data_IF_680203914927
#
_entry.id   IF_680203914927
#
_cell.length_a   1.000
_cell.length_b   1.000
_cell.length_c   1.000
_cell.angle_alpha   90.00
_cell.angle_beta   90.00
_cell.angle_gamma   90.00
#
_symmetry.space_group_name_H-M   'P 1'
#
loop_
_entity.id
_entity.type
_entity.pdbx_description
1 polymer ?
#
# COMPACT_ATOMS: atom_id res chain seq x y z
N UNK A 1 21.85 -4.92 19.22
CA UNK A 1 21.83 -6.20 19.30
C UNK A 1 21.69 -6.71 21.38
N UNK A 2 22.35 -6.30 21.72
CA UNK A 2 22.10 -6.05 23.13
C UNK A 2 20.70 -6.19 23.86
N UNK A 3 19.70 -4.99 23.76
CA UNK A 3 18.41 -4.39 23.73
C UNK A 3 17.47 -5.33 23.46
N UNK A 4 18.02 -5.88 22.17
CA UNK A 4 16.72 -6.70 21.66
C UNK A 4 16.78 -8.16 22.43
N UNK A 5 17.75 -8.55 22.56
CA UNK A 5 17.80 -9.72 23.54
C UNK A 5 17.66 -9.82 24.27
N UNK A 6 17.46 -8.65 25.38
CA UNK A 6 16.93 -8.20 26.86
C UNK A 6 15.33 -7.80 26.60
N UNK A 7 15.04 -7.37 25.53
CA UNK A 7 13.36 -7.32 25.96
C UNK A 7 12.24 -8.47 25.84
N UNK A 8 11.45 -8.49 26.86
CA UNK A 8 10.63 -9.50 27.21
C UNK A 8 9.56 -9.37 25.84
N UNK A 9 9.36 -8.25 24.94
CA UNK A 9 8.27 -8.10 24.36
C UNK A 9 8.99 -7.92 23.02
N UNK A 10 10.13 -8.14 22.75
CA UNK A 10 10.39 -8.45 21.17
C UNK A 10 9.39 -8.79 20.01
N UNK A 11 9.28 -8.05 19.18
CA UNK A 11 8.48 -8.57 18.35
C UNK A 11 9.22 -8.56 16.27
N UNK A 12 9.47 -9.28 15.90
CA UNK A 12 9.91 -8.92 14.53
C UNK A 12 8.72 -9.74 13.74
N UNK A 13 8.58 -9.41 12.35
CA UNK A 13 7.70 -9.80 11.00
C UNK A 13 8.80 -9.45 10.32
N UNK A 14 8.48 -10.78 9.02
CA UNK A 14 8.98 -9.94 7.64
C UNK A 14 8.22 -9.40 6.67
N UNK A 15 8.48 -8.27 6.26
CA UNK A 15 7.17 -7.71 4.96
C UNK A 15 7.43 -8.51 3.56
N UNK A 16 6.59 -9.21 3.35
CA UNK A 16 6.21 -9.91 2.34
C UNK A 16 5.08 -9.21 1.42
N UNK A 17 4.79 -9.42 0.11
CA UNK A 17 4.29 -8.74 -0.95
C UNK A 17 3.91 -9.95 -1.73
N UNK A 18 2.17 -9.88 -1.44
CA UNK A 18 2.18 -11.45 -2.29
C UNK A 18 1.21 -10.44 -3.36
N UNK A 19 1.37 -11.21 -4.55
CA UNK A 19 0.79 -11.02 -5.97
C UNK A 19 -0.19 -12.25 -6.67
N UNK A 20 -1.33 -11.70 -6.21
CA UNK A 20 -2.47 -12.40 -6.95
C UNK A 20 -2.85 -12.36 -8.32
N UNK A 21 -2.53 -13.58 -9.49
CA UNK A 21 -3.06 -13.90 -10.69
C UNK A 21 -4.45 -12.72 -11.32
N UNK A 22 -5.69 -13.29 -10.24
CA UNK A 22 -6.78 -12.72 -10.69
C UNK A 22 -7.18 -12.32 -9.15
N UNK A 23 -8.45 -11.42 -9.06
CA UNK A 23 -8.76 -10.79 -7.68
C UNK A 23 -10.40 -11.66 -7.19
N UNK A 24 -10.65 -12.22 -8.23
CA UNK A 24 -11.82 -13.17 -8.38
C UNK A 24 -11.90 -14.37 -8.58
N UNK A 25 -13.18 -15.19 -8.46
CA UNK A 25 -12.53 -16.73 -8.91
C UNK A 25 -14.40 -17.28 -8.45
N UNK A 26 -14.77 -17.26 -9.44
CA UNK A 26 -16.33 -17.84 -9.89
C UNK A 26 -17.19 -16.89 -8.81
N UNK A 27 -17.18 -17.13 -7.19
CA UNK A 27 -18.39 -16.29 -6.33
C UNK A 27 -17.57 -15.76 -5.48
N UNK A 28 -16.17 -16.10 -5.44
CA UNK A 28 -15.16 -14.88 -4.27
C UNK A 28 -14.56 -14.20 -4.74
N UNK A 29 -14.25 -13.14 -4.13
CA UNK A 29 -13.35 -12.09 -4.60
C UNK A 29 -12.18 -11.78 -3.47
N UNK A 30 -11.57 -11.14 -3.73
CA UNK A 30 -10.39 -10.12 -3.02
C UNK A 30 -10.73 -8.73 -2.83
N UNK A 31 -10.80 -8.51 -1.32
CA UNK A 31 -11.01 -6.84 -1.15
C UNK A 31 -10.17 -6.40 -0.12
N UNK A 32 -9.88 -5.16 0.03
CA UNK A 32 -8.75 -4.62 1.00
C UNK A 32 -7.36 -5.69 0.67
N UNK A 33 -6.71 -5.92 2.05
CA UNK A 33 -5.76 -6.12 2.65
C UNK A 33 -5.81 -7.78 2.21
N UNK A 34 -6.81 -8.52 1.83
CA UNK A 34 -6.75 -9.82 1.25
C UNK A 34 -6.18 -10.03 -0.30
N UNK A 35 -6.73 -9.21 -1.16
CA UNK A 35 -6.25 -8.69 -1.94
C UNK A 35 -4.91 -8.37 -2.67
N UNK A 36 -4.68 -7.09 -2.26
CA UNK A 36 -3.88 -5.93 -2.22
C UNK A 36 -3.38 -5.07 -0.96
N UNK A 37 -2.82 -5.50 -0.39
CA UNK A 37 -2.31 -5.08 1.28
C UNK A 37 -0.94 -4.29 0.69
N UNK A 38 -1.14 -2.93 1.29
CA UNK A 38 -0.25 -1.56 0.95
C UNK A 38 1.17 -1.51 1.06
N UNK A 39 1.73 -2.80 1.91
CA UNK A 39 2.86 -2.14 2.57
C UNK A 39 3.07 -0.90 3.19
N UNK A 40 4.05 -0.49 3.06
CA UNK A 40 5.13 0.72 3.14
C UNK A 40 4.51 1.93 3.25
N UNK A 41 3.49 1.89 2.40
CA UNK A 41 2.80 3.21 2.00
C UNK A 41 1.76 3.96 2.81
N UNK A 42 1.52 3.16 4.05
CA UNK A 42 0.19 3.24 5.15
C UNK A 42 -1.50 3.36 4.23
N UNK A 43 -1.51 3.24 2.87
CA UNK A 43 -2.40 3.42 2.15
C UNK A 43 -3.56 1.96 2.03
N UNK A 44 -3.16 1.17 3.59
CA UNK A 44 -4.13 0.11 3.27
C UNK A 44 -5.70 0.83 3.25
N UNK A 45 -6.19 1.32 4.59
CA UNK A 45 -7.45 1.67 4.76
C UNK A 45 -7.71 2.46 3.95
N UNK A 46 -7.19 3.42 2.83
CA UNK A 46 -7.75 4.31 1.68
C UNK A 46 -8.06 3.29 0.57
N UNK A 47 -7.28 2.36 0.41
CA UNK A 47 -7.30 1.05 -1.11
C UNK A 47 -8.50 -0.32 -0.44
N UNK A 48 -8.96 -0.23 0.78
CA UNK A 48 -9.78 -1.02 1.00
C UNK A 48 -11.06 -0.39 0.59
N UNK A 49 -11.61 1.04 1.19
CA UNK A 49 -12.51 1.60 1.02
C UNK A 49 -12.39 1.59 -0.34
N UNK A 50 -11.58 2.35 -1.22
CA UNK A 50 -11.75 2.52 -2.75
C UNK A 50 -12.02 1.27 -3.25
N UNK A 51 -11.53 -0.24 -2.79
CA UNK A 51 -11.75 -1.59 -3.20
C UNK A 51 -13.53 -2.03 -2.96
N UNK A 52 -13.62 -1.90 -2.06
CA UNK A 52 -14.94 -1.87 -1.57
C UNK A 52 -16.19 -1.41 -2.54
N UNK A 53 -15.98 0.54 -2.26
CA UNK A 53 -16.82 0.96 -3.75
C UNK A 53 -16.63 0.47 -4.84
N UNK A 54 -15.65 0.41 -5.49
CA UNK A 54 -15.93 -0.22 -6.77
C UNK A 54 -16.44 -1.41 -6.61
N UNK A 55 -15.77 -2.28 -6.23
CA UNK A 55 -16.68 -3.77 -6.17
C UNK A 55 -18.21 -3.62 -5.70
N UNK A 56 -18.92 -2.80 -5.20
CA UNK A 56 -20.27 -2.38 -5.06
C UNK A 56 -20.91 -1.45 -6.44
N UNK A 57 -20.16 -0.61 -6.65
CA UNK A 57 -20.77 -0.25 -8.32
C UNK A 57 -20.64 -0.88 -9.16
N UNK A 58 -19.41 -1.95 -9.36
CA UNK A 58 -19.64 -2.73 -10.94
C UNK A 58 -20.70 -3.71 -10.38
N UNK A 59 -20.54 -4.46 -9.41
CA UNK A 59 -21.54 -5.52 -9.13
C UNK A 59 -23.25 -5.02 -9.09
N UNK A 60 -23.52 -3.95 -8.96
CA UNK A 60 -24.68 -2.89 -9.38
C UNK A 60 -25.07 -2.66 -10.68
N UNK A 61 -23.99 -1.91 -10.90
CA UNK A 61 -24.28 -1.51 -12.74
C UNK A 61 -23.93 -2.91 -13.47
N UNK A 62 -24.26 -3.80 -13.12
CA UNK A 62 -23.91 -5.13 -13.87
C UNK A 62 -25.11 -5.97 -13.31
N UNK A 63 -26.38 -5.39 -12.80
CA UNK A 63 -27.35 -5.63 -11.82
C UNK A 63 -28.21 -7.09 -12.60
N UNK A 64 -27.76 -8.26 -11.88
CA UNK A 64 -28.52 -9.99 -12.66
C UNK A 64 -26.88 -10.59 -13.52
N UNK A 65 -25.99 -9.87 -13.60
CA UNK A 65 -24.69 -10.71 -13.79
C UNK A 65 -23.62 -10.31 -13.43
N UNK A 66 -23.38 -11.62 -12.38
CA UNK A 66 -22.77 -11.49 -11.04
C UNK A 66 -20.25 -11.30 -11.72
N UNK A 67 -20.33 -12.01 -12.61
CA UNK A 67 -19.77 -12.64 -13.39
C UNK A 67 -19.28 -11.37 -14.16
N UNK A 68 -19.71 -10.50 -14.74
CA UNK A 68 -19.86 -9.35 -15.52
C UNK A 68 -19.31 -8.31 -14.66
N UNK A 69 -19.90 -8.33 -13.14
CA UNK A 69 -19.65 -7.43 -12.46
C UNK A 69 -17.63 -7.38 -11.62
N UNK A 70 -17.88 -8.77 -11.42
CA UNK A 70 -16.66 -9.16 -10.30
C UNK A 70 -15.48 -9.01 -11.73
N UNK A 71 -15.48 -9.29 -13.19
CA UNK A 71 -15.04 -8.88 -14.21
C UNK A 71 -14.34 -7.09 -14.20
N UNK A 72 -15.71 -6.80 -14.03
CA UNK A 72 -15.44 -4.65 -14.08
C UNK A 72 -14.33 -4.42 -12.75
N UNK A 73 -14.44 -4.90 -11.62
CA UNK A 73 -14.40 -4.99 -10.85
C UNK A 73 -12.64 -5.17 -10.74
N UNK A 74 -12.13 -6.13 -11.31
CA UNK A 74 -10.88 -6.20 -11.13
C UNK A 74 -10.12 -5.42 -12.34
N UNK A 75 -10.77 -5.12 -13.73
CA UNK A 75 -10.31 -4.60 -14.78
C UNK A 75 -10.14 -2.67 -13.67
N UNK A 76 -10.84 -2.27 -12.79
CA UNK A 76 -10.32 -0.93 -11.90
C UNK A 76 -9.71 -0.73 -11.03
N UNK A 77 -9.49 -2.14 -10.37
CA UNK A 77 -8.54 -2.18 -9.39
C UNK A 77 -7.01 -2.44 -9.82
N UNK A 78 -6.81 -3.46 -10.96
CA UNK A 78 -5.81 -3.91 -11.43
C UNK A 78 -4.74 -2.88 -11.43
N UNK A 79 -5.06 -1.60 -12.58
CA UNK A 79 -3.80 -0.93 -12.48
C UNK A 79 -3.81 0.40 -11.09
N UNK A 80 -4.64 0.09 -10.16
CA UNK A 80 -4.37 0.74 -9.06
C UNK A 80 -3.58 -0.48 -8.30
N UNK A 81 -3.79 -1.55 -7.77
CA UNK A 81 -2.86 -2.99 -7.52
C UNK A 81 -1.69 -2.87 -7.97
N UNK A 82 -1.72 -2.70 -9.30
CA UNK A 82 0.07 -2.96 -10.02
C UNK A 82 0.55 -1.39 -9.76
N UNK A 83 0.47 -0.23 -9.44
CA UNK A 83 0.79 1.00 -9.19
C UNK A 83 1.14 0.94 -7.74
N UNK A 84 0.46 0.42 -7.20
CA UNK A 84 0.55 -0.13 -5.75
C UNK A 84 1.76 -1.03 -5.12
N UNK A 85 1.78 -2.08 -5.91
CA UNK A 85 3.29 -2.86 -5.23
C UNK A 85 4.21 -2.48 -5.81
N UNK A 86 4.17 -1.83 -6.63
CA UNK A 86 5.52 -1.36 -7.14
C UNK A 86 6.76 -0.69 -5.97
N UNK A 87 7.30 -1.36 -5.34
CA UNK A 87 8.24 -0.75 -4.62
C UNK A 87 9.54 -0.30 -5.31
N UNK A 88 9.73 1.28 -4.89
CA UNK A 88 10.75 1.94 -5.42
C UNK A 88 12.25 1.10 -4.82
N UNK A 89 13.41 0.66 -5.72
CA UNK A 89 14.54 -0.37 -5.18
C UNK A 89 15.27 0.34 -4.01
N UNK A 90 15.26 1.75 -4.36
CA UNK A 90 15.75 2.63 -3.15
C UNK A 90 15.48 2.73 -1.94
N UNK A 91 14.03 2.52 -1.66
CA UNK A 91 13.27 2.55 -0.51
C UNK A 91 14.33 1.41 0.53
N UNK A 92 14.45 -0.14 -0.01
CA UNK A 92 14.59 -1.54 0.40
C UNK A 92 16.33 -1.33 0.74
N UNK A 93 17.08 -0.42 -0.15
CA UNK A 93 18.29 -0.61 0.12
C UNK A 93 18.99 0.74 1.48
N UNK A 94 18.15 1.80 1.40
CA UNK A 94 18.42 2.76 2.32
C UNK A 94 17.92 2.32 3.20
N UNK A 95 16.24 1.64 3.53
CA UNK A 95 15.77 1.18 4.75
C UNK A 95 16.26 0.39 5.64
N UNK A 96 16.84 -0.70 4.65
CA UNK A 96 17.28 -1.92 5.33
C UNK A 96 18.49 -2.32 4.71
N UNK A 97 19.45 -1.69 5.00
CA UNK A 97 20.73 -1.72 4.95
C UNK A 97 21.38 -2.99 5.17
N UNK A 98 22.24 -3.90 4.69
CA UNK A 98 22.25 -5.64 4.84
C UNK A 98 23.76 -5.66 5.81
N UNK A 99 24.38 -4.41 5.53
CA UNK A 99 25.64 -4.38 5.59
C UNK A 99 26.21 -3.58 7.28
N UNK A 100 27.31 -3.48 7.80
CA UNK A 100 27.45 -3.22 9.59
C UNK A 100 27.49 -1.48 9.32
N UNK A 101 28.73 -1.59 7.83
CA UNK A 101 28.76 0.00 7.67
C UNK A 101 27.61 0.99 6.92
N UNK A 102 26.78 0.01 6.19
CA UNK A 102 25.63 1.06 6.02
C UNK A 102 24.61 1.51 6.58
N UNK A 103 24.52 0.32 7.80
CA UNK A 103 23.95 0.75 8.57
C UNK A 103 24.61 1.52 9.37
N UNK A 104 25.67 1.98 9.95
CA UNK A 104 26.29 3.08 10.46
C UNK A 104 26.07 4.39 9.41
N UNK A 105 26.29 4.24 8.20
CA UNK A 105 26.26 5.96 7.30
C UNK A 105 24.89 5.93 7.49
N UNK A 106 24.06 5.16 7.24
CA UNK A 106 22.89 5.44 7.35
C UNK A 106 21.86 6.12 8.54
N UNK A 107 22.54 5.39 9.76
CA UNK A 107 22.12 5.90 11.07
C UNK A 107 22.88 7.13 11.42
N UNK A 108 23.85 7.67 10.98
CA UNK A 108 24.78 9.23 11.20
C UNK A 108 23.87 10.32 9.74
N UNK A 109 23.56 9.76 8.95
CA UNK A 109 22.94 10.29 7.95
C UNK A 109 21.61 10.98 8.53
N UNK A 110 20.76 9.70 9.28
CA UNK A 110 19.33 10.21 9.82
C UNK A 110 19.68 10.83 11.49
N UNK A 111 20.92 10.97 12.28
CA UNK A 111 20.83 11.72 13.27
C UNK A 111 21.03 13.17 12.34
N UNK A 112 22.09 13.33 11.72
CA UNK A 112 22.62 14.78 11.15
C UNK A 112 21.27 15.09 10.74
N UNK A 113 19.93 14.54 10.14
CA UNK A 113 18.93 15.01 9.27
C UNK A 113 17.89 15.35 10.42
N UNK A 114 17.89 14.61 11.12
CA UNK A 114 17.33 14.98 12.63
C UNK A 114 17.62 15.85 13.65
N UNK A 115 18.88 16.47 13.61
CA UNK A 115 19.26 17.60 14.39
C UNK A 115 19.52 18.47 13.86
N UNK A 116 19.50 18.72 12.56
CA UNK A 116 19.37 20.08 11.58
C UNK A 116 18.36 20.17 11.22
N UNK A 117 16.53 19.58 12.17
CA UNK A 117 15.26 19.82 11.96
C UNK A 117 15.00 19.99 10.06
N UNK A 118 15.47 19.89 9.02
CA UNK A 118 15.57 20.49 7.83
C UNK A 118 14.03 19.80 7.73
N UNK A 119 14.06 18.59 8.09
CA UNK A 119 12.48 17.25 7.81
C UNK A 119 11.25 18.74 8.12
N UNK A 120 11.24 19.00 9.36
CA UNK A 120 10.34 19.93 9.67
C UNK A 120 9.63 21.16 8.66
N UNK A 121 10.77 21.90 7.95
CA UNK A 121 11.07 22.38 6.72
C UNK A 121 10.28 21.34 5.27
N UNK A 122 10.73 20.52 5.40
CA UNK A 122 10.32 19.25 4.22
C UNK A 122 9.15 18.37 3.95
N UNK A 123 8.23 18.06 5.40
CA UNK A 123 7.44 17.61 5.77
C UNK A 123 5.98 17.62 4.73
N UNK A 124 6.03 18.87 3.89
CA UNK A 124 5.38 19.04 3.35
C UNK A 124 5.46 18.53 1.89
N UNK A 125 6.53 18.50 1.47
CA UNK A 125 7.16 17.59 0.55
C UNK A 125 7.55 16.46 0.49
N UNK A 126 7.70 15.32 1.92
CA UNK A 126 7.60 14.13 2.33
C UNK A 126 6.10 13.57 2.50
N UNK A 127 5.15 14.13 2.78
CA UNK A 127 3.68 13.82 3.15
C UNK A 127 3.74 13.81 1.40
N UNK A 128 3.48 14.58 0.79
CA UNK A 128 2.77 14.85 -0.25
C UNK A 128 3.27 13.69 -1.43
N UNK A 129 4.54 12.87 -1.54
CA UNK A 129 4.99 12.00 -1.96
C UNK A 129 4.22 10.71 -1.51
N UNK A 130 3.63 10.64 -0.05
CA UNK A 130 2.48 9.80 0.22
C UNK A 130 1.31 9.57 0.12
N UNK A 131 0.86 11.50 -0.24
CA UNK A 131 -0.21 11.72 -0.46
C UNK A 131 -0.96 11.81 -1.57
N UNK A 132 -0.41 11.55 -2.43
CA UNK A 132 -0.63 11.60 -4.23
C UNK A 132 -1.89 10.73 -4.54
N UNK A 133 -3.05 10.98 -3.82
CA UNK A 133 -4.16 10.62 -3.69
C UNK A 133 -4.79 11.01 -5.05
N UNK A 134 -4.84 11.98 -5.92
CA UNK A 134 -5.73 12.37 -6.91
C UNK A 134 -5.22 12.05 -8.47
N UNK A 135 -4.66 10.42 -8.31
CA UNK A 135 -4.10 9.78 -9.45
C UNK A 135 -5.27 8.80 -9.60
N UNK A 136 -5.98 8.54 -9.29
CA UNK A 136 -7.07 7.48 -9.72
C UNK A 136 -8.47 8.27 -9.13
N UNK A 137 -9.32 8.42 -10.55
CA UNK A 137 -10.66 9.61 -10.48
C UNK A 137 -11.45 8.09 -9.81
N UNK A 138 -12.37 7.86 -9.05
CA UNK A 138 -13.00 6.67 -8.52
C UNK A 138 -14.47 7.00 -9.90
N UNK A 139 -14.89 5.85 -10.35
CA UNK A 139 -16.28 5.71 -11.12
C UNK A 139 -17.14 5.88 -10.35
N UNK A 140 -18.30 7.73 -11.15
CA UNK A 140 -19.66 7.36 -10.74
C UNK A 140 -20.05 6.05 -10.93
N UNK A 141 -20.99 5.58 -10.04
CA UNK A 141 -22.13 4.63 -10.48
C UNK A 141 -23.37 5.22 -9.48
N UNK A 142 -24.52 4.74 -10.65
CA UNK A 142 -25.97 5.21 -10.07
C UNK A 142 -26.25 4.39 -9.30
N UNK A 143 -26.12 4.63 -7.92
CA UNK A 143 -26.30 4.41 -6.98
C UNK A 143 -28.03 4.23 -6.36
N UNK A 144 -28.80 3.18 -6.51
CA UNK A 144 -30.23 3.31 -6.21
C UNK A 144 -30.38 3.48 -5.07
N UNK A 145 -30.85 5.03 -4.60
CA UNK A 145 -31.71 5.11 -3.22
C UNK A 145 -32.61 4.21 -2.58
#
# INVERSE_FOLDING_TARGET
MKRMLDSTDFYANEIVQVKTPSLYNGRFVLVGDAGYAAGFTGAGATLAITGAYMLAGEISKHAGDLDAGLRGYEEQMRPIVAKLQKAPPLIRTILAPQTAWGLWVRNRIFAFVAWTRILEFGQTYFASAFADSDKFRLPEYGWVA
#
